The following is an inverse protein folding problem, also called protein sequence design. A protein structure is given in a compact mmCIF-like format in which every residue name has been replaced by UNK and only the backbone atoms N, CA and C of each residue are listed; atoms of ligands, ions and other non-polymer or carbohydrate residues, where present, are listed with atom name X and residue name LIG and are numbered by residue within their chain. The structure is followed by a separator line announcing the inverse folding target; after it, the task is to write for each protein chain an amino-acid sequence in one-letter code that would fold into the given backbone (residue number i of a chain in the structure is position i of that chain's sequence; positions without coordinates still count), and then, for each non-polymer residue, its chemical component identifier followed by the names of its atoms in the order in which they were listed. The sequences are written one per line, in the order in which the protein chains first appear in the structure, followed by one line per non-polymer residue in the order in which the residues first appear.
data_IF_394041114066
#
_entry.id   IF_394041114066
#
_cell.length_a   1.000
_cell.length_b   1.000
_cell.length_c   1.000
_cell.angle_alpha   90.00
_cell.angle_beta   90.00
_cell.angle_gamma   90.00
#
_symmetry.space_group_name_H-M   'P 1'
#
loop_
_entity.id
_entity.type
_entity.pdbx_description
1 polymer ?
#
# COMPACT_ATOMS: atom_id res chain seq x y z
N UNK A 1 61.43 55.79 -37.91
CA UNK A 1 62.17 54.24 -37.94
C UNK A 1 60.88 53.55 -37.68
N UNK A 2 60.02 52.57 -38.09
CA UNK A 2 58.82 51.55 -37.68
C UNK A 2 57.86 52.19 -37.24
N UNK A 3 57.07 52.07 -37.84
CA UNK A 3 55.79 50.94 -38.25
C UNK A 3 55.47 49.95 -36.73
N UNK A 4 54.01 49.77 -36.18
CA UNK A 4 53.14 48.65 -36.83
C UNK A 4 51.78 48.81 -36.28
N UNK A 5 50.69 49.26 -37.36
CA UNK A 5 49.71 48.51 -37.54
C UNK A 5 48.83 48.09 -36.26
N UNK A 6 47.48 47.90 -36.30
CA UNK A 6 46.44 48.54 -36.71
C UNK A 6 45.12 48.51 -36.51
N UNK A 7 43.66 48.82 -36.63
CA UNK A 7 42.58 48.30 -37.09
C UNK A 7 41.72 47.44 -35.54
N UNK A 8 40.79 47.10 -35.79
CA UNK A 8 39.37 47.67 -35.96
C UNK A 8 38.49 48.21 -34.72
N UNK A 9 37.06 48.26 -34.69
CA UNK A 9 36.37 48.66 -33.30
C UNK A 9 35.71 47.34 -33.13
N UNK A 10 35.66 46.55 -31.75
CA UNK A 10 34.49 45.66 -31.62
C UNK A 10 32.98 46.47 -31.60
N UNK A 11 32.34 45.95 -32.12
CA UNK A 11 30.81 46.23 -32.17
C UNK A 11 30.27 46.13 -30.96
N UNK A 12 29.64 47.01 -30.17
CA UNK A 12 28.47 46.30 -28.94
C UNK A 12 26.95 45.88 -29.75
N UNK A 13 26.54 44.83 -29.79
CA UNK A 13 24.85 45.16 -29.39
C UNK A 13 24.70 44.10 -28.24
N UNK A 14 23.97 43.69 -27.07
CA UNK A 14 22.73 42.45 -27.14
C UNK A 14 22.59 41.52 -27.95
N UNK A 15 23.24 40.35 -27.11
CA UNK A 15 22.71 39.28 -27.55
C UNK A 15 22.18 38.73 -26.13
N UNK A 16 21.00 38.63 -25.77
CA UNK A 16 19.48 37.84 -25.28
C UNK A 16 20.34 36.13 -25.18
N UNK A 17 21.12 35.83 -24.37
CA UNK A 17 20.78 34.46 -24.20
C UNK A 17 19.51 33.81 -23.79
N UNK A 18 19.11 33.77 -24.68
CA UNK A 18 17.66 32.67 -24.49
C UNK A 18 18.13 31.01 -24.61
N UNK A 19 18.57 30.75 -23.50
CA UNK A 19 18.38 29.48 -22.85
C UNK A 19 17.15 28.81 -23.82
N UNK A 20 17.47 28.58 -24.35
CA UNK A 20 15.83 27.65 -25.05
C UNK A 20 16.27 26.57 -24.23
N UNK A 21 14.79 26.46 -23.51
CA UNK A 21 14.35 25.34 -22.49
C UNK A 21 14.08 23.86 -23.62
N UNK A 22 14.54 22.92 -23.43
CA UNK A 22 14.40 21.67 -24.50
C UNK A 22 13.26 21.93 -24.91
N UNK A 23 12.73 21.87 -25.82
CA UNK A 23 11.03 21.84 -26.74
C UNK A 23 10.29 20.61 -25.62
N UNK A 24 9.31 21.07 -25.76
CA UNK A 24 8.16 20.03 -25.08
C UNK A 24 7.77 18.71 -26.57
N UNK A 25 9.01 18.27 -26.98
CA UNK A 25 8.77 17.53 -27.57
C UNK A 25 8.39 15.88 -27.42
N UNK A 26 7.27 15.96 -27.03
CA UNK A 26 6.55 13.96 -27.01
C UNK A 26 6.78 13.49 -25.77
N UNK A 27 5.63 14.19 -24.94
CA UNK A 27 5.40 12.93 -23.76
C UNK A 27 4.99 11.89 -24.19
N UNK A 28 5.71 10.93 -23.97
CA UNK A 28 5.23 9.76 -24.58
C UNK A 28 4.44 9.62 -23.88
N UNK A 29 2.76 8.87 -23.99
CA UNK A 29 1.49 8.72 -23.05
C UNK A 29 2.39 8.57 -21.54
N UNK A 30 2.16 10.18 -20.60
CA UNK A 30 2.20 9.88 -19.42
C UNK A 30 1.80 8.74 -18.77
N UNK A 31 2.71 7.35 -18.31
CA UNK A 31 1.62 6.74 -17.22
C UNK A 31 1.31 7.27 -16.50
N UNK A 32 -0.43 7.01 -16.01
CA UNK A 32 -0.79 7.85 -15.18
C UNK A 32 -0.91 6.92 -14.02
N UNK A 33 0.67 7.01 -12.68
CA UNK A 33 0.20 6.45 -12.20
C UNK A 33 0.05 7.09 -11.04
N UNK A 34 -0.51 7.16 -10.01
CA UNK A 34 -0.79 7.58 -9.14
C UNK A 34 -0.17 7.11 -7.70
N UNK A 35 0.52 7.60 -6.76
CA UNK A 35 0.59 6.92 -5.27
C UNK A 35 -0.20 7.73 -4.42
N UNK A 36 -0.40 7.51 -2.94
CA UNK A 36 -1.82 7.56 -1.97
C UNK A 36 -0.90 6.74 -0.97
N UNK A 37 -1.43 7.44 0.08
CA UNK A 37 -0.72 6.97 1.74
C UNK A 37 -2.66 6.34 2.14
N UNK A 38 -2.51 5.12 2.40
CA UNK A 38 -4.04 4.35 3.44
C UNK A 38 -3.81 5.32 4.69
N UNK A 39 -5.17 6.53 5.02
CA UNK A 39 -5.19 6.74 6.82
C UNK A 39 -6.16 6.33 7.18
N UNK A 40 -7.40 5.47 6.81
CA UNK A 40 -7.80 4.50 7.31
C UNK A 40 -8.23 3.58 6.77
N UNK A 41 -8.44 2.21 7.26
CA UNK A 41 -8.63 0.60 7.03
C UNK A 41 -9.99 0.43 8.08
N UNK A 42 -11.33 -0.17 7.57
CA UNK A 42 -12.33 -0.87 8.18
C UNK A 42 -12.62 -1.84 7.52
N UNK A 43 -12.34 -3.07 7.62
CA UNK A 43 -13.08 -4.08 7.40
C UNK A 43 -13.68 -5.33 8.61
N UNK A 44 -14.94 -5.94 7.80
CA UNK A 44 -15.93 -6.65 8.59
C UNK A 44 -15.79 -8.50 7.61
N UNK A 45 -15.49 -9.28 8.35
CA UNK A 45 -16.15 -10.53 7.59
C UNK A 45 -17.41 -10.44 8.02
N UNK A 46 -17.89 -11.15 6.87
CA UNK A 46 -19.92 -10.91 6.25
C UNK A 46 -20.35 -11.88 7.32
N UNK A 47 -19.75 -12.64 8.43
CA UNK A 47 -20.33 -13.98 9.22
C UNK A 47 -19.35 -14.12 9.91
N UNK A 48 -19.59 -14.75 11.42
CA UNK A 48 -18.01 -15.86 11.50
C UNK A 48 -17.66 -16.28 10.94
N UNK A 49 -16.78 -16.85 11.08
CA UNK A 49 -15.60 -17.92 10.32
C UNK A 49 -15.18 -19.21 11.27
N UNK A 50 -15.54 -20.46 10.59
CA UNK A 50 -15.01 -21.80 11.66
C UNK A 50 -13.85 -21.26 11.75
N UNK A 51 -13.08 -21.49 13.08
CA UNK A 51 -11.51 -21.52 12.39
C UNK A 51 -10.91 -22.71 13.60
N UNK A 52 -10.38 -23.20 12.96
CA UNK A 52 -9.23 -24.55 13.62
C UNK A 52 -8.78 -24.32 14.68
N UNK A 53 -8.64 -24.85 16.56
CA UNK A 53 -7.50 -24.22 17.32
C UNK A 53 -7.12 -25.58 16.97
N UNK A 54 -6.79 -26.93 16.78
CA UNK A 54 -6.00 -27.74 16.47
C UNK A 54 -6.84 -28.98 15.87
N UNK A 55 -6.25 -29.94 15.58
CA UNK A 55 -6.63 -31.29 14.78
C UNK A 55 -8.22 -31.35 14.66
N UNK A 56 -8.68 -31.79 16.19
CA UNK A 56 -10.15 -31.92 16.69
C UNK A 56 -11.15 -30.98 17.23
N UNK A 57 -10.61 -29.69 17.32
CA UNK A 57 -11.24 -28.43 17.91
C UNK A 57 -10.90 -27.83 16.86
N UNK A 58 -12.68 -26.90 16.60
CA UNK A 58 -12.73 -25.56 15.90
C UNK A 58 -13.24 -25.00 17.13
N UNK A 59 -13.06 -23.34 16.32
CA UNK A 59 -14.00 -22.60 17.41
C UNK A 59 -15.37 -21.60 16.17
N UNK A 60 -15.86 -20.67 16.27
CA UNK A 60 -16.33 -19.89 15.74
C UNK A 60 -16.03 -18.55 16.16
N UNK A 61 -15.24 -17.79 15.39
CA UNK A 61 -14.73 -16.42 15.18
C UNK A 61 -15.32 -15.34 15.67
N UNK A 62 -16.55 -15.13 15.75
CA UNK A 62 -17.37 -13.82 15.76
C UNK A 62 -17.06 -13.42 14.48
N UNK A 63 -17.56 -12.12 14.31
CA UNK A 63 -17.49 -10.92 13.13
C UNK A 63 -16.03 -10.45 13.78
N UNK A 64 -15.56 -11.60 12.36
CA UNK A 64 -13.77 -10.43 12.61
C UNK A 64 -13.77 -9.04 12.18
N UNK A 65 -12.81 -8.11 12.57
CA UNK A 65 -12.61 -6.99 11.89
C UNK A 65 -11.45 -6.69 12.09
N UNK A 66 -11.14 -5.90 10.88
CA UNK A 66 -9.61 -5.52 10.55
C UNK A 66 -9.88 -3.83 10.88
N UNK A 67 -8.58 -3.61 11.40
CA UNK A 67 -7.96 -2.03 11.44
C UNK A 67 -6.73 -1.95 10.65
N UNK A 68 -6.38 -0.32 10.57
CA UNK A 68 -5.01 -0.33 10.33
C UNK A 68 -4.28 -0.42 11.68
N UNK A 69 -2.81 -1.08 11.79
CA UNK A 69 -2.25 -1.46 12.43
C UNK A 69 -1.66 -0.11 13.45
N UNK A 70 -1.94 0.32 14.40
CA UNK A 70 -1.86 1.61 15.35
C UNK A 70 -0.25 1.71 15.23
N UNK A 71 0.71 0.80 15.37
CA UNK A 71 1.84 1.00 15.92
C UNK A 71 3.20 0.99 14.22
N UNK A 72 1.80 0.75 12.89
CA UNK A 72 2.39 0.06 11.62
C UNK A 72 3.50 1.52 11.10
N UNK A 73 4.12 0.82 10.37
CA UNK A 73 5.31 1.96 9.77
C UNK A 73 4.17 2.66 8.72
N UNK A 74 4.40 4.29 9.22
CA UNK A 74 3.93 5.17 7.48
C UNK A 74 3.84 5.06 6.66
N UNK A 75 5.04 4.22 5.77
CA UNK A 75 5.86 3.98 4.74
C UNK A 75 4.84 2.69 4.22
N UNK A 76 4.49 1.84 5.14
CA UNK A 76 3.95 0.52 4.72
C UNK A 76 2.51 0.52 4.67
N UNK A 77 1.66 1.81 4.88
CA UNK A 77 0.29 1.95 4.12
C UNK A 77 0.45 2.80 3.10
N UNK A 78 0.04 1.76 1.61
CA UNK A 78 0.58 3.47 0.39
C UNK A 78 -0.24 2.02 -0.51
N UNK A 79 -0.86 2.87 -1.71
CA UNK A 79 -1.69 1.76 -2.79
C UNK A 79 -0.90 3.00 -3.87
N UNK A 80 -0.69 2.31 -4.95
CA UNK A 80 -0.41 2.63 -6.65
C UNK A 80 -1.78 2.44 -7.23
N UNK A 81 -2.10 3.43 -7.97
CA UNK A 81 -3.10 3.50 -8.79
C UNK A 81 -2.21 3.77 -10.63
N UNK A 82 -2.20 2.31 -11.34
CA UNK A 82 -1.77 2.37 -12.61
C UNK A 82 -3.22 2.38 -13.91
N UNK A 83 -3.10 3.27 -13.85
CA UNK A 83 -4.60 3.61 -14.90
C UNK A 83 -4.29 3.42 -16.16
N UNK A 84 -3.25 3.31 -16.56
CA UNK A 84 -2.94 2.87 -18.25
C UNK A 84 -3.34 0.87 -18.14
N UNK A 85 -3.15 0.83 -17.39
CA UNK A 85 -3.39 -0.98 -17.25
C UNK A 85 -4.35 -1.01 -16.43
N UNK A 86 -5.46 -0.03 -15.83
CA UNK A 86 -6.58 -0.38 -14.69
C UNK A 86 -6.20 -1.10 -13.62
N UNK A 87 -5.08 -0.98 -13.20
CA UNK A 87 -4.45 -1.96 -11.67
C UNK A 87 -4.57 -0.95 -10.65
N UNK A 88 -4.79 -1.16 -9.42
CA UNK A 88 -4.54 -0.76 -8.23
C UNK A 88 -3.97 -1.86 -7.24
N UNK A 89 -2.60 -1.20 -7.03
CA UNK A 89 -1.86 -2.80 -5.62
C UNK A 89 -1.81 -2.10 -4.59
N UNK A 90 -1.71 -2.16 -3.19
CA UNK A 90 -2.16 -1.34 -2.09
C UNK A 90 -1.53 -2.14 -1.14
N UNK A 91 -0.96 -2.09 -0.38
CA UNK A 91 -0.13 -2.48 0.91
C UNK A 91 -0.52 -1.88 2.12
N UNK A 92 -0.90 -2.31 3.12
CA UNK A 92 -0.93 -1.64 4.52
C UNK A 92 -0.94 -3.26 5.17
N UNK A 93 -0.18 -2.39 6.58
CA UNK A 93 -0.11 -2.97 8.02
C UNK A 93 -2.13 -3.36 8.91
N UNK A 94 -2.00 -4.82 8.52
CA UNK A 94 -3.50 -4.47 9.81
C UNK A 94 -3.39 -5.05 10.55
N UNK A 95 -4.30 -5.04 11.32
CA UNK A 95 -4.59 -5.39 13.15
C UNK A 95 -6.06 -6.41 13.27
N UNK A 96 -5.79 -7.43 13.10
CA UNK A 96 -7.09 -8.30 13.05
C UNK A 96 -7.71 -8.50 14.83
N UNK A 97 -9.21 -8.11 15.07
CA UNK A 97 -9.16 -9.00 16.30
C UNK A 97 -10.64 -10.28 16.00
N UNK A 98 -10.59 -11.25 17.02
CA UNK A 98 -11.08 -12.41 16.97
C UNK A 98 -11.78 -12.52 17.86
N UNK A 99 -13.40 -12.07 18.12
CA UNK A 99 -13.90 -11.76 19.14
C UNK A 99 -14.49 -13.44 19.50
N UNK A 100 -14.71 -14.37 19.42
CA UNK A 100 -14.96 -15.59 19.72
C UNK A 100 -13.47 -16.43 19.95
N UNK A 101 -12.56 -15.52 20.20
CA UNK A 101 -11.08 -16.04 21.65
C UNK A 101 -11.71 -15.37 22.96
N UNK A 102 -12.30 -14.58 22.90
CA UNK A 102 -13.05 -13.85 24.14
C UNK A 102 -13.43 -15.20 25.33
N UNK A 103 -14.52 -15.60 24.80
CA UNK A 103 -15.26 -17.15 25.22
C UNK A 103 -14.02 -17.79 25.45
N UNK A 104 -13.46 -18.53 24.78
CA UNK A 104 -11.86 -19.86 24.78
C UNK A 104 -11.06 -19.52 26.00
N UNK A 105 -10.77 -17.75 26.23
CA UNK A 105 -9.57 -17.84 27.19
C UNK A 105 -10.83 -17.39 28.68
N UNK A 106 -11.81 -16.81 28.40
CA UNK A 106 -12.73 -16.70 29.97
C UNK A 106 -13.13 -18.32 30.41
N UNK A 107 -13.20 -19.00 29.31
CA UNK A 107 -13.24 -20.43 29.87
C UNK A 107 -12.15 -21.17 30.80
N UNK A 108 -11.10 -20.66 30.99
CA UNK A 108 -10.10 -20.60 31.72
C UNK A 108 -8.93 -21.88 31.60
N UNK A 109 -9.02 -22.46 30.03
CA UNK A 109 -8.25 -23.15 29.88
C UNK A 109 -7.06 -22.77 28.85
N UNK A 110 -7.47 -21.58 28.72
CA UNK A 110 -6.39 -20.90 27.37
C UNK A 110 -5.39 -19.63 27.71
N UNK A 111 -4.85 -19.45 27.03
CA UNK A 111 -3.49 -18.46 27.08
C UNK A 111 -4.85 -17.42 27.23
N UNK A 112 -4.30 -16.27 28.30
CA UNK A 112 -4.77 -15.10 27.58
C UNK A 112 -4.35 -13.86 26.88
N UNK A 113 -2.96 -14.41 26.74
CA UNK A 113 -1.61 -13.92 25.31
C UNK A 113 -3.03 -14.47 23.97
N UNK A 114 -3.96 -15.13 23.72
CA UNK A 114 -4.52 -15.14 22.63
C UNK A 114 -5.50 -13.81 22.54
N UNK A 115 -5.98 -12.89 23.62
CA UNK A 115 -6.77 -12.01 23.22
C UNK A 115 -6.03 -11.08 22.54
N UNK A 116 -4.54 -10.95 22.20
CA UNK A 116 -3.86 -10.05 21.92
C UNK A 116 -4.22 -9.90 20.33
N UNK A 117 -4.30 -8.69 19.52
CA UNK A 117 -4.44 -8.19 18.18
C UNK A 117 -3.43 -9.14 17.10
N UNK A 118 -4.01 -10.01 16.41
CA UNK A 118 -3.36 -10.49 15.04
C UNK A 118 -2.74 -9.16 14.12
N UNK A 119 -1.51 -9.62 13.95
CA UNK A 119 -0.85 -8.08 12.75
C UNK A 119 -0.24 -8.53 11.88
N UNK A 120 -0.69 -8.27 10.98
CA UNK A 120 -0.31 -8.56 9.39
C UNK A 120 0.17 -7.76 8.11
N UNK A 121 0.64 -7.88 7.65
CA UNK A 121 0.76 -7.51 6.49
C UNK A 121 -0.25 -7.54 5.10
N UNK A 122 -0.97 -7.01 5.07
CA UNK A 122 -1.78 -7.15 3.60
C UNK A 122 -1.25 -6.67 2.15
N UNK A 123 -1.32 -7.23 0.95
CA UNK A 123 -0.63 -6.85 -0.29
C UNK A 123 -2.13 -7.08 -0.84
N UNK A 124 -3.00 -6.39 -1.27
CA UNK A 124 -3.98 -5.89 -2.80
C UNK A 124 -4.18 -5.86 -3.87
N UNK A 125 -4.16 -6.86 -4.57
CA UNK A 125 -3.51 -6.36 -6.21
C UNK A 125 -5.23 -6.36 -6.65
N UNK A 126 -5.64 -5.57 -7.03
CA UNK A 126 -6.85 -4.71 -7.49
C UNK A 126 -6.77 -4.61 -9.08
N UNK A 127 -8.27 -4.96 -10.07
CA UNK A 127 -8.33 -4.86 -11.51
C UNK A 127 -9.83 -4.19 -10.77
N UNK A 128 -9.79 -2.74 -12.19
CA UNK A 128 -10.77 -2.04 -12.31
C UNK A 128 -11.89 -2.77 -13.08
N UNK A 129 -13.06 -2.60 -12.10
CA UNK A 129 -14.49 -2.94 -12.14
C UNK A 129 -14.92 -2.87 -14.24
N UNK A 130 -15.58 -3.83 -14.37
CA UNK A 130 -15.98 -3.77 -16.05
C UNK A 130 -16.83 -2.25 -16.44
N UNK A 131 -17.20 -1.71 -15.27
CA UNK A 131 -18.33 -0.59 -14.79
C UNK A 131 -17.90 0.62 -14.72
N UNK A 132 -16.32 0.58 -14.68
CA UNK A 132 -15.23 1.37 -13.40
C UNK A 132 -16.02 2.21 -12.39
N UNK A 133 -17.27 1.30 -11.55
CA UNK A 133 -17.24 2.30 -10.36
C UNK A 133 -16.37 1.56 -9.26
N UNK A 134 -15.77 0.72 -9.58
CA UNK A 134 -14.89 0.42 -8.15
C UNK A 134 -13.49 -0.68 -8.64
N UNK A 135 -12.98 -0.44 -7.47
CA UNK A 135 -11.98 -1.49 -7.72
C UNK A 135 -12.29 -3.14 -6.68
N UNK A 136 -12.04 -4.41 -7.47
CA UNK A 136 -12.18 -5.68 -7.10
C UNK A 136 -10.82 -6.20 -6.92
N UNK A 137 -10.36 -6.48 -5.21
CA UNK A 137 -9.36 -7.00 -4.47
C UNK A 137 -9.49 -8.43 -5.05
N UNK A 138 -8.12 -8.92 -5.29
CA UNK A 138 -7.35 -10.27 -5.25
C UNK A 138 -6.49 -10.06 -4.11
N UNK A 139 -6.86 -10.19 -2.54
CA UNK A 139 -6.33 -9.82 -1.62
C UNK A 139 -5.20 -11.25 -0.95
N UNK A 140 -3.95 -10.69 -0.82
CA UNK A 140 -3.16 -11.67 -0.15
C UNK A 140 -2.45 -11.18 1.32
N UNK A 141 -2.96 -11.93 1.88
CA UNK A 141 -2.68 -11.58 3.31
C UNK A 141 -1.25 -12.40 4.17
N UNK A 142 -0.20 -11.62 4.71
CA UNK A 142 1.19 -12.36 5.42
C UNK A 142 0.90 -11.90 6.93
N UNK A 143 1.26 -13.19 7.62
CA UNK A 143 0.79 -12.66 9.55
C UNK A 143 2.17 -12.20 9.78
N UNK A 144 2.78 -10.89 11.13
CA UNK A 144 3.94 -10.99 11.38
C UNK A 144 4.40 -12.05 11.72
N UNK A 145 5.70 -12.05 12.30
CA UNK A 145 5.99 -12.85 13.66
C UNK A 145 5.64 -12.53 14.64
N UNK A 146 5.16 -13.55 15.65
CA UNK A 146 4.77 -13.36 17.14
C UNK A 146 3.57 -12.99 17.09
N UNK A 147 2.36 -13.58 15.78
CA UNK A 147 1.10 -13.64 16.07
C UNK A 147 0.85 -14.90 15.94
N UNK A 148 -0.55 -15.21 16.82
CA UNK A 148 -0.91 -16.37 16.66
C UNK A 148 -0.95 -17.42 15.37
N UNK A 149 -1.31 -16.75 14.18
CA UNK A 149 -1.09 -17.52 13.10
C UNK A 149 0.30 -17.34 12.22
N UNK A 150 1.32 -16.83 12.93
CA UNK A 150 2.78 -16.44 12.26
C UNK A 150 2.85 -17.59 11.73
N UNK A 151 3.17 -17.34 10.09
CA UNK A 151 3.43 -19.35 9.42
C UNK A 151 1.88 -19.60 8.35
N UNK A 152 0.66 -18.66 8.87
CA UNK A 152 -0.34 -19.22 7.77
C UNK A 152 -0.31 -18.17 6.30
N UNK A 153 -0.62 -18.13 4.98
CA UNK A 153 -0.41 -17.80 3.87
C UNK A 153 -2.31 -17.21 3.30
N UNK A 154 -2.98 -16.75 3.07
CA UNK A 154 -3.84 -16.67 2.82
C UNK A 154 -4.01 -16.36 0.82
N UNK A 155 -4.57 -16.84 0.24
CA UNK A 155 -4.26 -16.86 -1.53
C UNK A 155 -6.05 -15.59 -1.74
#
# INVERSE_FOLDING_TARGET
MALVRGSEPVADPTRSSTVEAPARGAATEARQQVMFGLRALYGLSPSSIRLPLNERESIDSGQVCVTIDPDADPSCNMGLIDYGRGKLTVRYEGQLVFPGLYELVMGGRHDPGLLHPVRGVATDDCTLTSDLTGWRADGRLQFLPGSIWAGAHGY
#
